data_IF_206493159595
#
_entry.id   IF_206493159595
#
_cell.length_a   1.000
_cell.length_b   1.000
_cell.length_c   1.000
_cell.angle_alpha   90.00
_cell.angle_beta   90.00
_cell.angle_gamma   90.00
#
_symmetry.space_group_name_H-M   'P 1'
#
loop_
_entity.id
_entity.type
_entity.pdbx_description
1 polymer ?
#
# COMPACT_ATOMS: atom_id res chain seq x y z
N UNK A 1 -2.11 -1.26 9.22
CA UNK A 1 -3.37 -1.12 8.30
C UNK A 1 -4.71 -0.39 8.69
N UNK A 2 -4.88 1.15 8.53
CA UNK A 2 -5.54 1.67 9.13
C UNK A 2 -6.85 1.32 8.09
N UNK A 3 -8.87 1.09 8.53
CA UNK A 3 -9.43 1.45 7.92
C UNK A 3 -9.63 2.92 7.60
N UNK A 4 -9.83 2.92 5.94
CA UNK A 4 -10.18 3.99 5.25
C UNK A 4 -11.83 4.26 5.00
N UNK A 5 -12.53 4.72 5.52
CA UNK A 5 -13.92 4.91 4.81
C UNK A 5 -14.43 6.22 4.15
N UNK A 6 -13.32 7.32 4.65
CA UNK A 6 -13.30 8.78 3.70
C UNK A 6 -13.31 8.68 2.27
N UNK A 7 -12.40 7.87 1.88
CA UNK A 7 -11.83 8.09 0.33
C UNK A 7 -13.36 7.36 -0.81
N UNK A 8 -13.48 6.06 -0.11
CA UNK A 8 -14.89 5.83 -0.86
C UNK A 8 -15.89 6.52 -0.62
N UNK A 9 -16.87 6.88 0.64
CA UNK A 9 -17.79 7.86 0.75
C UNK A 9 -17.33 9.07 -0.39
N UNK A 10 -16.52 9.50 -0.60
CA UNK A 10 -16.15 11.00 -1.44
C UNK A 10 -16.47 10.57 -3.00
N UNK A 11 -15.62 9.43 -3.03
CA UNK A 11 -16.19 8.79 -4.71
C UNK A 11 -17.07 8.50 -5.00
N UNK A 12 -17.93 8.11 -4.20
CA UNK A 12 -19.18 7.86 -4.07
C UNK A 12 -20.34 9.03 -3.84
N UNK A 13 -19.76 10.11 -3.27
CA UNK A 13 -20.90 11.13 -3.28
C UNK A 13 -20.42 12.24 -4.52
N UNK A 14 -19.54 12.19 -5.36
CA UNK A 14 -18.85 13.35 -6.54
C UNK A 14 -19.82 12.24 -7.52
N UNK A 15 -20.51 10.69 -7.47
CA UNK A 15 -20.58 10.04 -8.59
C UNK A 15 -20.15 9.16 -9.14
N UNK A 16 -18.77 9.27 -8.87
CA UNK A 16 -17.29 8.95 -9.74
C UNK A 16 -16.89 7.07 -9.05
N UNK A 17 -18.26 6.50 -9.16
CA UNK A 17 -17.74 5.11 -8.15
C UNK A 17 -17.62 4.17 -9.04
N UNK A 18 -18.19 4.61 -10.42
CA UNK A 18 -18.12 3.49 -11.67
C UNK A 18 -16.86 4.18 -12.47
N UNK A 19 -16.26 5.50 -12.31
CA UNK A 19 -15.40 5.86 -13.01
C UNK A 19 -13.85 5.29 -12.60
N UNK A 20 -13.74 5.50 -10.99
CA UNK A 20 -12.70 5.78 -10.42
C UNK A 20 -12.74 4.36 -9.94
N UNK A 21 -11.42 3.67 -9.71
CA UNK A 21 -10.87 2.72 -9.11
C UNK A 21 -9.74 3.01 -7.94
N UNK A 22 -9.84 2.95 -6.54
CA UNK A 22 -9.67 2.84 -5.26
C UNK A 22 -8.07 1.70 -4.71
N UNK A 23 -7.17 2.08 -4.83
CA UNK A 23 -5.97 1.03 -4.63
C UNK A 23 -5.21 1.45 -3.41
N UNK A 24 -4.94 0.26 -2.40
CA UNK A 24 -4.35 0.40 -1.31
C UNK A 24 -3.49 -0.73 -0.93
N UNK A 25 -2.54 -0.14 0.24
CA UNK A 25 -1.40 -1.00 1.04
C UNK A 25 -2.70 -1.12 1.93
N UNK A 26 -3.52 -0.16 2.67
CA UNK A 26 -4.60 -0.06 3.76
C UNK A 26 -5.75 -1.25 3.60
N UNK A 27 -6.71 -0.72 4.34
CA UNK A 27 -8.12 -1.64 4.31
C UNK A 27 -9.16 0.18 4.05
N UNK A 28 -10.19 -0.73 3.05
CA UNK A 28 -11.31 0.06 2.81
C UNK A 28 -12.51 -0.28 3.62
N UNK A 29 -13.22 0.36 4.08
CA UNK A 29 -14.53 0.13 4.86
C UNK A 29 -15.45 -0.78 4.44
N UNK A 30 -16.23 -1.94 5.34
CA UNK A 30 -17.13 -2.52 4.63
C UNK A 30 -18.59 -2.40 4.00
N UNK A 31 -18.47 -1.35 4.09
CA UNK A 31 -19.78 -0.05 3.25
C UNK A 31 -19.46 0.60 2.18
N UNK A 32 -17.85 0.30 1.74
CA UNK A 32 -17.57 0.57 0.06
C UNK A 32 -18.56 0.28 -0.81
N UNK A 33 -18.48 0.87 -2.07
CA UNK A 33 -19.60 0.32 -3.42
C UNK A 33 -18.12 1.29 -4.56
N UNK A 34 -18.38 0.29 -5.51
CA UNK A 34 -17.53 0.62 -7.28
C UNK A 34 -15.83 -0.12 -6.47
N UNK A 35 -15.23 -0.21 -7.36
CA UNK A 35 -13.47 -0.81 -7.45
C UNK A 35 -12.73 -0.22 -6.35
N UNK A 36 -12.72 -0.86 -5.21
CA UNK A 36 -12.09 -0.44 -3.88
C UNK A 36 -10.97 -1.36 -3.35
N UNK A 37 -9.47 -1.66 -3.58
CA UNK A 37 -9.02 -2.96 -3.56
C UNK A 37 -7.74 -2.65 -2.53
N UNK A 38 -8.10 -3.22 -0.90
CA UNK A 38 -7.28 -2.91 -0.32
C UNK A 38 -6.14 -4.04 -0.25
N UNK A 39 -4.90 -4.65 0.96
CA UNK A 39 -4.43 -5.32 1.28
C UNK A 39 -3.25 -5.65 -0.27
N UNK A 40 -2.90 -4.75 -0.60
CA UNK A 40 -1.98 -4.59 -1.68
C UNK A 40 -0.89 -5.07 -1.18
N UNK A 41 -0.01 -6.13 -1.48
CA UNK A 41 1.25 -6.61 -0.53
C UNK A 41 2.10 -6.65 -2.15
N UNK A 42 3.65 -7.02 -1.42
CA UNK A 42 3.92 -6.10 -0.37
C UNK A 42 3.98 -4.91 -0.07
N UNK A 43 3.51 -4.63 0.55
CA UNK A 43 3.15 -2.30 0.96
C UNK A 43 3.94 -1.96 0.78
N UNK A 44 3.92 -0.59 0.65
CA UNK A 44 4.68 0.06 0.20
C UNK A 44 6.48 0.56 0.85
N UNK A 45 5.53 0.09 2.64
CA UNK A 45 6.79 0.74 3.22
C UNK A 45 8.13 -0.75 3.39
N UNK A 46 7.21 -1.69 2.86
CA UNK A 46 8.23 -2.96 2.26
C UNK A 46 8.79 -3.04 1.24
N UNK A 47 8.74 -1.80 0.21
CA UNK A 47 9.33 -1.93 -0.82
C UNK A 47 8.88 -2.53 -2.03
N UNK A 48 7.32 -2.75 -2.13
CA UNK A 48 6.25 -3.21 -3.03
C UNK A 48 6.12 -2.23 -4.06
N UNK A 49 5.68 -3.04 -5.23
CA UNK A 49 5.62 -2.15 -6.35
C UNK A 49 4.99 -1.43 -6.21
N UNK A 50 3.87 -1.08 -5.23
CA UNK A 50 3.15 -0.04 -4.60
C UNK A 50 3.30 1.58 -4.47
N UNK A 51 5.13 1.23 -4.06
CA UNK A 51 5.90 2.55 -3.58
C UNK A 51 6.33 2.96 -4.61
N UNK A 52 6.57 2.21 -6.21
CA UNK A 52 6.96 2.77 -7.34
C UNK A 52 6.05 3.25 -8.17
N UNK A 53 4.94 3.58 -8.28
CA UNK A 53 3.58 4.40 -8.69
C UNK A 53 3.69 5.70 -8.76
N UNK A 54 4.08 6.10 -9.85
CA UNK A 54 4.14 7.89 -9.78
C UNK A 54 3.41 8.54 -10.67
N UNK A 55 2.64 9.31 -10.45
CA UNK A 55 1.10 10.27 -11.24
C UNK A 55 1.51 10.00 -12.59
N UNK A 56 0.35 9.38 -13.30
CA UNK A 56 0.05 9.41 -14.62
C UNK A 56 0.59 8.03 -15.64
N UNK A 57 1.15 6.99 -14.29
CA UNK A 57 1.11 5.53 -14.49
C UNK A 57 -0.17 4.70 -14.50
N UNK A 58 -0.12 3.79 -15.65
CA UNK A 58 -1.26 3.04 -16.26
C UNK A 58 -1.40 2.13 -15.09
N UNK A 59 -2.49 1.58 -14.30
CA UNK A 59 -2.83 0.56 -13.65
C UNK A 59 -4.25 -0.21 -14.02
N UNK A 60 -3.79 -1.67 -15.05
CA UNK A 60 -4.70 -2.75 -15.01
C UNK A 60 -5.12 -3.37 -14.27
N UNK A 61 -6.53 -3.42 -14.04
CA UNK A 61 -7.62 -3.81 -13.05
C UNK A 61 -8.43 -5.13 -13.74
N UNK A 62 -7.81 -6.32 -14.34
CA UNK A 62 -9.05 -7.70 -14.47
C UNK A 62 -9.47 -8.55 -13.41
N UNK A 63 -10.31 -8.05 -13.44
CA UNK A 63 -11.13 -8.86 -12.29
C UNK A 63 -11.54 -10.45 -12.84
N UNK A 64 -12.19 -10.84 -14.02
CA UNK A 64 -11.89 -12.04 -14.54
C UNK A 64 -10.43 -13.06 -14.15
N UNK A 65 -9.73 -12.30 -14.70
CA UNK A 65 -8.30 -13.25 -14.49
C UNK A 65 -7.61 -12.87 -13.46
N UNK A 66 -8.48 -12.20 -12.61
CA UNK A 66 -7.75 -11.76 -10.84
C UNK A 66 -6.32 -11.26 -10.94
N UNK A 67 -5.98 -10.19 -11.52
CA UNK A 67 -4.81 -9.07 -12.04
C UNK A 67 -4.93 -8.40 -11.95
N UNK A 68 -4.24 -7.62 -10.92
CA UNK A 68 -3.71 -6.16 -11.44
C UNK A 68 -2.17 -5.68 -11.77
N UNK A 69 -2.05 -5.10 -12.62
CA UNK A 69 -0.81 -4.75 -13.31
C UNK A 69 -0.30 -3.46 -13.05
N UNK A 70 0.62 -3.03 -12.67
CA UNK A 70 1.50 -1.25 -13.13
C UNK A 70 1.92 -1.60 -14.47
N UNK A 71 0.96 -1.31 -15.74
CA UNK A 71 1.62 -1.42 -16.91
C UNK A 71 2.55 -0.24 -17.10
N UNK A 72 3.61 -0.27 -16.81
CA UNK A 72 4.96 0.64 -16.95
C UNK A 72 5.84 -0.39 -17.15
N UNK A 73 7.12 0.56 -18.22
CA UNK A 73 8.17 -0.74 -18.33
C UNK A 73 8.86 -1.02 -17.24
N UNK A 74 9.16 -2.68 -17.37
CA UNK A 74 10.37 -3.03 -16.29
C UNK A 74 11.59 -2.20 -16.32
N UNK A 75 12.42 -1.83 -17.18
CA UNK A 75 13.61 -0.51 -16.94
C UNK A 75 13.10 0.55 -16.12
N UNK A 76 11.77 0.86 -16.47
CA UNK A 76 11.24 1.79 -15.69
C UNK A 76 11.47 1.92 -14.12
N UNK A 77 10.64 0.53 -14.00
CA UNK A 77 10.58 0.40 -12.30
C UNK A 77 11.91 -0.27 -11.95
N UNK A 78 13.02 -0.80 -12.81
CA UNK A 78 14.34 -0.82 -12.12
C UNK A 78 14.80 0.39 -11.31
N UNK A 79 14.71 1.37 -12.34
CA UNK A 79 15.73 2.46 -12.22
C UNK A 79 14.95 3.36 -11.26
N UNK A 80 13.62 3.79 -11.07
CA UNK A 80 12.74 3.46 -10.03
C UNK A 80 12.77 2.89 -8.45
N UNK A 81 12.95 2.17 -8.57
CA UNK A 81 13.60 1.32 -7.27
C UNK A 81 14.79 1.13 -6.88
N UNK A 82 16.05 1.47 -8.02
CA UNK A 82 17.54 1.87 -7.33
C UNK A 82 17.25 3.63 -7.14
N UNK A 83 17.35 4.42 -7.67
CA UNK A 83 16.50 5.36 -6.99
C UNK A 83 16.15 5.80 -5.94
N UNK A 84 14.78 5.26 -5.28
CA UNK A 84 14.10 4.92 -4.00
C UNK A 84 15.81 4.10 -2.84
N UNK A 85 16.22 2.74 -3.50
CA UNK A 85 17.31 2.22 -2.35
C UNK A 85 18.26 3.44 -2.43
N UNK A 86 18.82 3.91 -3.11
CA UNK A 86 20.00 4.89 -3.13
C UNK A 86 19.38 6.00 -1.90
N UNK A 87 18.49 6.14 -1.31
CA UNK A 87 17.71 7.40 -0.17
C UNK A 87 18.18 6.52 1.20
N UNK A 88 19.40 5.44 1.12
CA UNK A 88 19.58 4.82 2.47
C UNK A 88 18.69 4.69 3.42
N UNK A 89 18.89 5.09 4.26
CA UNK A 89 18.43 4.94 5.70
C UNK A 89 16.67 5.69 5.37
N UNK A 90 16.69 6.59 4.33
CA UNK A 90 15.34 7.15 4.11
C UNK A 90 14.12 6.46 3.22
N UNK A 91 14.98 5.37 2.71
CA UNK A 91 14.44 4.56 1.65
C UNK A 91 13.00 3.99 1.90
N UNK A 92 11.87 3.98 0.93
CA UNK A 92 10.35 3.05 1.57
C UNK A 92 9.97 3.81 3.19
N UNK A 93 10.60 5.38 2.95
CA UNK A 93 9.69 5.99 4.85
C UNK A 93 8.90 7.01 3.81
N UNK A 94 8.10 7.81 4.49
CA UNK A 94 7.56 8.63 3.87
C UNK A 94 7.84 9.90 4.07
N UNK A 95 8.38 10.79 3.14
CA UNK A 95 9.16 11.61 2.83
C UNK A 95 8.89 13.03 3.47
N UNK A 96 7.31 13.32 4.00
CA UNK A 96 7.02 14.63 4.65
C UNK A 96 5.97 14.25 5.77
N UNK A 97 6.32 13.18 6.55
CA UNK A 97 5.56 13.11 7.40
C UNK A 97 5.50 13.17 8.88
N UNK A 98 4.49 14.05 9.45
CA UNK A 98 4.84 14.38 10.88
C UNK A 98 3.78 13.88 11.94
N UNK A 99 4.42 12.81 12.20
CA UNK A 99 3.50 12.46 13.00
C UNK A 99 4.34 11.52 14.53
N UNK A 100 3.73 11.55 15.91
CA UNK A 100 4.13 11.35 16.71
C UNK A 100 3.50 9.31 16.96
N UNK A 101 4.43 8.68 16.79
CA UNK A 101 4.27 7.03 16.44
C UNK A 101 4.44 6.30 18.29
N UNK A 102 3.36 6.03 18.82
CA UNK A 102 3.22 5.65 20.66
C UNK A 102 4.35 4.38 20.09
N UNK A 103 4.69 3.66 21.24
CA UNK A 103 5.54 2.89 21.74
C UNK A 103 4.10 1.44 21.51
N UNK A 104 3.17 1.40 21.50
CA UNK A 104 2.74 0.54 20.90
C UNK A 104 2.57 0.20 19.51
N UNK A 105 2.47 1.34 19.57
CA UNK A 105 2.04 1.24 17.41
C UNK A 105 4.17 0.88 17.02
N UNK A 106 5.01 1.13 17.69
CA UNK A 106 6.10 1.06 17.36
C UNK A 106 7.02 -0.52 17.64
N UNK A 107 6.08 -1.07 18.54
CA UNK A 107 5.94 -2.32 19.01
C UNK A 107 5.55 -3.26 17.88
N UNK A 108 3.64 -2.72 17.61
CA UNK A 108 3.72 -3.34 16.24
C UNK A 108 4.34 -3.45 14.89
N UNK A 109 4.32 -2.23 14.73
CA UNK A 109 5.13 -2.04 13.60
C UNK A 109 6.35 -3.59 12.96
N UNK A 110 7.00 -3.06 14.18
CA UNK A 110 8.30 -4.05 14.70
C UNK A 110 7.95 -5.51 14.78
N UNK A 111 6.93 -6.66 14.89
CA UNK A 111 5.97 -7.66 14.84
C UNK A 111 5.04 -8.14 13.51
N UNK A 112 4.60 -7.13 13.04
CA UNK A 112 3.32 -7.40 12.15
C UNK A 112 4.05 -8.59 11.24
N UNK A 113 3.34 -9.29 10.33
CA UNK A 113 3.57 -9.42 9.37
C UNK A 113 2.92 -8.81 7.73
N UNK A 114 3.15 -9.05 6.84
CA UNK A 114 2.02 -8.54 5.80
C UNK A 114 0.95 -8.85 6.17
N UNK A 115 0.09 -7.80 5.13
CA UNK A 115 -1.41 -8.47 5.00
C UNK A 115 -1.98 -9.93 4.69
N UNK A 116 -1.34 -10.15 3.12
CA UNK A 116 -1.49 -11.35 2.47
C UNK A 116 -1.12 -12.81 3.57
N UNK A 117 -0.29 -13.07 4.75
CA UNK A 117 -0.55 -13.11 5.61
C UNK A 117 -1.21 -13.13 6.76
N UNK A 118 -2.20 -12.25 6.58
CA UNK A 118 -3.40 -11.75 8.07
C UNK A 118 -2.65 -11.23 9.00
N UNK A 119 -1.17 -10.10 8.84
CA UNK A 119 -1.46 -9.01 9.69
C UNK A 119 -0.83 -9.38 10.96
N UNK A 120 -0.45 -11.05 11.24
CA UNK A 120 -0.14 -11.50 12.24
C UNK A 120 1.06 -11.03 13.52
N UNK A 121 1.15 -11.10 14.14
CA UNK A 121 2.34 -10.40 15.37
C UNK A 121 3.28 -11.55 15.41
N UNK A 122 4.52 -11.77 14.25
CA UNK A 122 5.68 -12.68 14.48
C UNK A 122 6.84 -11.98 15.55
N UNK A 123 6.92 -12.13 16.53
CA UNK A 123 7.86 -12.39 17.71
C UNK A 123 8.96 -12.17 17.54
N UNK A 124 9.49 -13.95 16.72
CA UNK A 124 10.89 -14.09 15.88
C UNK A 124 11.45 -13.04 15.42
N UNK A 125 10.51 -11.97 14.37
CA UNK A 125 11.58 -10.84 14.31
C UNK A 125 12.13 -9.93 14.43
N UNK A 126 11.96 -9.83 16.44
CA UNK A 126 13.07 -9.26 17.64
C UNK A 126 14.02 -9.55 17.78
N UNK A 127 14.85 -10.95 17.33
CA UNK A 127 16.00 -11.63 17.39
C UNK A 127 16.14 -12.21 18.86
N UNK A 128 14.67 -12.21 18.84
CA UNK A 128 14.64 -13.04 20.32
C UNK A 128 14.20 -14.69 20.17
N UNK A 129 15.40 -15.43 20.93
CA UNK A 129 15.87 -17.26 20.87
C UNK A 129 14.43 -17.77 20.36
#
# INVERSE_FOLDING_TARGET
MQEMLYPTSYIKSMGLGKECALLTDGRFSGGTSGLSIGHASPEAAAGGAIALIEEGDTIEIDIPNRRIHLAVEKSVLAARRAAMEAKGKQAWKPAKRERTVSAALQAYAAMTTSADTGAVRDVKQLGGR
#
